data_IF_981242163203
#
_entry.id   IF_981242163203
#
_cell.length_a   1.000
_cell.length_b   1.000
_cell.length_c   1.000
_cell.angle_alpha   90.00
_cell.angle_beta   90.00
_cell.angle_gamma   90.00
#
_symmetry.space_group_name_H-M   'P 1'
#
loop_
_entity.id
_entity.type
_entity.pdbx_description
1 polymer ?
#
# COMPACT_ATOMS: atom_id res chain seq x y z
N UNK A 1 24.10 15.06 34.71
CA UNK A 1 22.56 14.27 34.70
C UNK A 1 22.69 13.56 33.56
N UNK A 2 22.59 12.06 33.66
CA UNK A 2 22.18 11.19 32.34
C UNK A 2 20.98 11.62 31.60
N UNK A 3 20.73 11.86 30.08
CA UNK A 3 19.78 12.16 29.80
C UNK A 3 18.40 11.04 29.98
N UNK A 4 17.28 10.75 30.35
CA UNK A 4 16.19 10.25 30.60
C UNK A 4 16.30 9.41 29.34
N UNK A 5 16.47 7.93 29.31
CA UNK A 5 15.89 6.81 28.23
C UNK A 5 15.34 7.06 27.50
N UNK A 6 14.09 7.07 28.53
CA UNK A 6 12.31 7.41 27.55
C UNK A 6 12.24 8.79 26.84
N UNK A 7 11.86 8.61 25.65
CA UNK A 7 12.10 9.59 24.37
C UNK A 7 10.03 10.21 24.88
N UNK A 8 10.02 10.78 23.80
CA UNK A 8 8.90 11.59 23.57
C UNK A 8 8.08 11.99 24.62
N UNK A 9 8.73 12.91 25.81
CA UNK A 9 8.16 13.17 27.19
C UNK A 9 7.38 11.89 28.03
N UNK A 10 7.62 10.73 27.48
CA UNK A 10 7.82 9.50 28.55
C UNK A 10 8.57 9.80 29.61
N UNK A 11 7.61 9.09 31.23
CA UNK A 11 8.24 9.36 32.40
C UNK A 11 8.38 7.76 32.46
N UNK A 12 10.00 8.27 33.10
CA UNK A 12 10.77 7.10 33.42
C UNK A 12 10.41 7.21 34.84
N UNK A 13 10.46 5.53 35.32
CA UNK A 13 10.53 4.93 36.65
C UNK A 13 11.42 4.30 36.47
N UNK A 14 12.26 4.10 37.75
CA UNK A 14 13.56 2.80 37.96
C UNK A 14 12.80 1.86 38.41
N UNK A 15 13.62 0.45 38.14
CA UNK A 15 13.45 -0.86 38.62
C UNK A 15 14.44 -1.28 39.40
N UNK A 16 14.19 -1.07 41.10
CA UNK A 16 15.71 -1.18 41.47
C UNK A 16 15.91 -2.88 42.09
N UNK A 17 15.26 -3.89 41.31
CA UNK A 17 15.22 -5.42 41.66
C UNK A 17 15.65 -5.58 40.69
N UNK A 18 15.75 -5.02 39.71
CA UNK A 18 16.67 -5.67 38.51
C UNK A 18 17.46 -4.83 37.92
N UNK A 19 18.41 -3.88 38.47
CA UNK A 19 19.15 -2.62 38.10
C UNK A 19 18.64 -2.32 36.57
N UNK A 20 17.36 -1.66 36.27
CA UNK A 20 16.97 -1.20 35.11
C UNK A 20 15.55 0.09 35.44
N UNK A 21 15.06 0.28 34.28
CA UNK A 21 14.18 1.28 34.12
C UNK A 21 12.49 0.82 33.23
N UNK A 22 12.00 1.63 33.23
CA UNK A 22 10.57 0.77 32.82
C UNK A 22 9.73 2.73 32.45
N UNK A 23 9.48 2.75 31.20
CA UNK A 23 9.01 3.86 30.48
C UNK A 23 7.48 4.10 30.29
N UNK A 24 6.89 5.10 31.17
CA UNK A 24 5.43 5.21 30.55
C UNK A 24 5.05 6.05 30.00
N UNK A 25 4.44 5.51 28.60
CA UNK A 25 4.72 6.00 27.66
C UNK A 25 3.20 6.74 27.34
N UNK A 26 2.83 8.12 26.78
CA UNK A 26 1.90 8.79 25.99
C UNK A 26 1.28 7.97 25.01
N UNK A 27 0.01 8.10 25.10
CA UNK A 27 -1.06 7.63 23.57
C UNK A 27 -0.57 7.62 22.71
N UNK A 28 0.61 8.56 22.32
CA UNK A 28 1.35 8.13 20.99
C UNK A 28 2.60 7.78 20.66
N UNK A 29 2.84 7.41 21.42
CA UNK A 29 4.39 6.69 21.92
C UNK A 29 4.28 5.41 22.84
N UNK A 30 5.07 4.57 21.93
CA UNK A 30 5.10 2.99 22.45
C UNK A 30 6.78 2.67 22.54
N UNK A 31 6.98 1.23 22.81
CA UNK A 31 7.67 0.57 22.82
C UNK A 31 8.64 0.71 24.39
N UNK A 32 10.22 0.08 24.51
CA UNK A 32 10.72 0.33 25.76
C UNK A 32 10.81 1.67 25.88
N UNK A 33 11.32 2.35 25.19
CA UNK A 33 11.50 3.76 25.55
C UNK A 33 10.81 5.12 25.01
N UNK A 34 9.30 4.74 24.41
CA UNK A 34 8.54 5.45 24.40
C UNK A 34 8.63 6.25 23.00
N UNK A 35 9.38 5.69 21.99
CA UNK A 35 9.64 5.81 20.64
C UNK A 35 7.92 6.34 19.94
N UNK A 36 8.11 7.09 19.27
CA UNK A 36 6.70 7.35 18.74
C UNK A 36 6.71 6.70 17.35
N UNK A 37 5.86 5.74 16.59
CA UNK A 37 5.71 4.77 15.91
C UNK A 37 3.75 5.73 15.15
N UNK A 38 4.27 6.16 13.82
CA UNK A 38 3.14 6.48 12.93
C UNK A 38 2.64 5.23 12.10
N UNK A 39 1.55 5.47 12.66
CA UNK A 39 0.76 4.05 11.68
C UNK A 39 1.20 3.71 10.19
N UNK A 40 1.13 5.15 9.51
CA UNK A 40 1.18 5.43 8.09
C UNK A 40 1.85 6.59 8.09
N UNK A 41 1.30 7.15 6.26
CA UNK A 41 2.10 8.50 5.89
C UNK A 41 1.13 9.46 6.14
N UNK A 42 0.27 9.73 6.59
CA UNK A 42 -0.92 10.82 6.56
C UNK A 42 -0.12 11.09 8.54
N UNK A 43 0.04 10.28 9.37
CA UNK A 43 0.31 10.12 10.71
C UNK A 43 1.68 11.03 10.59
N UNK A 44 2.65 11.03 9.28
CA UNK A 44 3.87 11.23 9.48
C UNK A 44 3.77 13.02 8.98
N UNK A 45 2.69 13.00 8.16
CA UNK A 45 2.40 14.07 7.75
C UNK A 45 2.31 15.11 8.95
N UNK A 46 0.96 14.82 9.20
CA UNK A 46 0.36 15.40 10.66
C UNK A 46 1.63 16.01 12.09
N UNK A 47 2.81 14.88 12.16
CA UNK A 47 3.57 15.04 12.88
C UNK A 47 4.78 16.26 12.21
N UNK A 48 4.65 16.25 11.11
CA UNK A 48 5.50 17.79 10.41
C UNK A 48 6.48 17.26 9.21
N UNK A 49 6.86 15.78 9.13
CA UNK A 49 6.94 15.42 8.07
C UNK A 49 6.77 15.24 6.67
N UNK A 50 7.30 16.34 5.92
CA UNK A 50 6.89 16.99 4.30
C UNK A 50 7.45 16.37 3.38
N UNK A 51 8.59 15.88 3.60
CA UNK A 51 9.18 15.65 2.21
C UNK A 51 8.99 13.90 2.00
N UNK A 52 9.03 14.02 0.56
CA UNK A 52 8.89 12.53 0.02
C UNK A 52 9.73 11.35 0.05
N UNK A 53 9.69 10.14 0.23
CA UNK A 53 10.91 9.06 0.43
C UNK A 53 10.49 8.26 1.39
N UNK A 54 11.85 7.06 1.59
CA UNK A 54 10.97 6.08 2.51
C UNK A 54 10.70 6.37 3.97
N UNK A 55 10.01 6.03 4.58
CA UNK A 55 9.60 5.89 5.95
C UNK A 55 9.37 4.80 6.69
N UNK A 56 9.95 4.73 7.75
CA UNK A 56 9.13 3.39 8.64
C UNK A 56 8.04 3.48 9.43
N UNK A 57 7.10 2.87 9.05
CA UNK A 57 5.72 2.47 9.72
C UNK A 57 5.42 1.42 11.02
N UNK A 58 4.11 1.72 11.34
CA UNK A 58 3.92 0.59 12.28
C UNK A 58 2.28 0.58 12.79
N UNK A 59 1.43 0.25 11.72
CA UNK A 59 -0.05 0.33 11.93
C UNK A 59 -0.77 -0.50 12.78
N UNK A 60 0.15 -1.48 13.10
CA UNK A 60 -0.33 -2.71 14.17
C UNK A 60 0.68 -3.78 14.97
N UNK A 61 1.66 -2.94 14.97
CA UNK A 61 2.90 -3.51 16.46
C UNK A 61 3.72 -4.27 15.63
N UNK A 62 4.12 -4.21 14.01
CA UNK A 62 5.35 -4.49 13.77
C UNK A 62 5.64 -3.64 12.19
N UNK A 63 6.83 -3.32 12.64
CA UNK A 63 7.41 -2.46 11.47
C UNK A 63 7.54 -2.84 10.00
N UNK A 64 7.29 -1.87 9.10
CA UNK A 64 8.00 -1.80 7.63
C UNK A 64 8.19 -0.60 7.28
N UNK A 65 8.73 -0.78 5.66
CA UNK A 65 9.25 0.16 5.10
C UNK A 65 8.13 0.40 4.41
N UNK A 66 7.75 1.68 3.67
CA UNK A 66 7.13 2.34 2.68
C UNK A 66 7.78 3.87 2.37
N UNK A 67 7.04 3.51 1.07
CA UNK A 67 7.48 5.38 0.61
C UNK A 67 6.16 6.40 0.62
N UNK A 68 6.26 7.68 1.06
CA UNK A 68 5.52 8.49 1.91
C UNK A 68 5.48 9.58 0.83
N UNK A 69 4.37 9.77 -0.09
CA UNK A 69 4.32 10.96 -0.91
C UNK A 69 3.59 11.57 -0.39
N UNK A 70 4.22 12.36 0.00
CA UNK A 70 3.76 13.89 1.20
C UNK A 70 3.33 15.35 0.44
N UNK A 71 3.38 15.47 -0.87
CA UNK A 71 3.58 16.90 -2.15
C UNK A 71 2.11 16.43 -2.56
N UNK A 72 1.88 15.13 -3.30
CA UNK A 72 0.53 15.22 -4.04
C UNK A 72 -0.50 15.49 -3.61
N UNK A 73 -1.65 16.24 -3.61
CA UNK A 73 -2.99 16.45 -3.35
C UNK A 73 -3.44 16.64 -1.53
N UNK A 74 -2.18 17.48 -0.87
CA UNK A 74 -2.48 17.72 0.28
C UNK A 74 -0.86 16.30 0.92
N UNK A 75 -0.64 15.48 0.50
CA UNK A 75 0.42 14.77 1.11
C UNK A 75 -0.05 13.45 1.87
N UNK A 76 0.60 12.78 2.64
CA UNK A 76 0.46 12.37 3.50
C UNK A 76 0.18 10.43 3.21
N UNK A 77 0.46 10.37 1.57
CA UNK A 77 -0.32 9.01 0.74
C UNK A 77 1.31 7.88 1.24
N UNK A 78 0.52 7.13 1.79
CA UNK A 78 1.32 5.61 1.24
C UNK A 78 1.47 4.88 0.20
N UNK A 79 2.17 4.76 -1.00
CA UNK A 79 2.08 4.19 -1.96
C UNK A 79 2.95 3.01 -1.66
N UNK A 80 2.03 1.77 -2.57
CA UNK A 80 1.69 0.26 -2.43
C UNK A 80 1.88 -0.03 -3.94
N UNK A 81 1.86 0.42 -4.66
CA UNK A 81 2.09 0.36 -6.25
C UNK A 81 2.60 1.38 -6.76
N UNK A 82 4.34 1.40 -7.95
CA UNK A 82 4.78 1.95 -8.45
C UNK A 82 4.98 1.10 -9.67
N UNK A 83 4.82 2.29 -11.52
CA UNK A 83 5.15 1.65 -12.10
C UNK A 83 5.69 2.96 -12.95
N UNK A 84 6.76 3.00 -13.74
CA UNK A 84 7.25 3.52 -14.21
C UNK A 84 8.26 3.22 -15.38
N UNK A 85 9.29 2.37 -15.86
CA UNK A 85 10.59 2.27 -16.59
C UNK A 85 10.25 0.60 -16.62
N UNK A 86 9.55 0.06 -16.52
CA UNK A 86 9.17 -1.68 -16.47
C UNK A 86 10.36 -2.26 -15.97
N UNK A 87 11.61 -1.98 -15.37
CA UNK A 87 12.64 -2.39 -15.03
C UNK A 87 12.05 -3.60 -13.34
N UNK A 88 10.80 -3.76 -13.60
CA UNK A 88 10.49 -4.94 -11.99
C UNK A 88 9.62 -5.84 -13.37
N UNK A 89 10.24 -7.05 -13.20
CA UNK A 89 8.77 -7.98 -13.56
C UNK A 89 7.68 -8.14 -12.77
N UNK A 90 6.39 -7.87 -13.08
CA UNK A 90 5.50 -7.82 -12.39
C UNK A 90 4.49 -9.33 -12.45
N UNK A 91 5.18 -9.69 -13.68
CA UNK A 91 4.28 -11.55 -13.99
C UNK A 91 5.03 -12.42 -12.70
N UNK A 92 4.22 -12.08 -11.45
CA UNK A 92 5.07 -13.01 -10.26
C UNK A 92 3.70 -14.28 -9.65
N UNK A 93 4.40 -15.29 -9.32
CA UNK A 93 3.39 -15.94 -8.17
C UNK A 93 3.12 -15.38 -7.22
N UNK A 94 1.87 -16.53 -5.83
CA UNK A 94 1.07 -15.97 -5.28
C UNK A 94 1.72 -15.27 -4.09
N UNK A 95 3.07 -16.25 -4.19
CA UNK A 95 3.96 -15.41 -2.61
C UNK A 95 4.96 -14.38 -2.98
N UNK A 96 5.16 -14.61 -3.90
CA UNK A 96 5.72 -12.65 -4.30
C UNK A 96 4.62 -11.92 -3.96
N UNK A 97 3.66 -11.87 -4.17
CA UNK A 97 2.46 -10.71 -4.48
C UNK A 97 2.22 -10.31 -2.79
N UNK A 98 2.27 -11.69 -2.05
CA UNK A 98 2.03 -11.62 -0.76
C UNK A 98 2.61 -10.99 -0.01
N UNK A 99 3.99 -11.57 -0.32
CA UNK A 99 5.59 -10.44 0.65
C UNK A 99 5.50 -9.19 -0.30
N UNK A 100 5.22 -8.76 -1.35
CA UNK A 100 5.49 -7.60 -1.73
C UNK A 100 7.51 -8.17 -2.81
N UNK A 101 7.81 -7.18 -3.61
CA UNK A 101 8.97 -7.32 -4.47
C UNK A 101 9.09 -5.89 -5.16
N UNK A 102 10.35 -6.07 -5.98
CA UNK A 102 11.03 -4.20 -6.36
C UNK A 102 11.43 -3.55 -5.58
N UNK A 103 11.54 -2.30 -5.61
CA UNK A 103 12.66 -1.02 -4.78
C UNK A 103 11.26 -0.25 -4.55
N UNK A 104 11.32 0.20 -3.46
CA UNK A 104 10.68 1.19 -2.78
C UNK A 104 11.32 2.07 -3.61
N UNK A 105 12.77 2.82 -4.16
CA UNK A 105 13.10 3.51 -4.66
C UNK A 105 12.76 3.93 -6.53
N UNK A 106 11.97 2.82 -7.18
CA UNK A 106 11.70 2.41 -8.26
C UNK A 106 10.38 1.51 -8.64
N UNK A 107 10.29 1.03 -9.39
CA UNK A 107 9.45 -0.26 -9.95
C UNK A 107 8.60 -1.04 -8.29
N UNK A 108 7.48 -1.10 -7.45
CA UNK A 108 7.22 -2.04 -6.58
C UNK A 108 5.59 -2.60 -6.58
N UNK A 109 5.85 -3.30 -5.98
CA UNK A 109 4.56 -4.06 -5.26
C UNK A 109 4.68 -4.24 -3.50
N UNK A 110 4.56 -3.46 -2.69
CA UNK A 110 3.87 -3.20 -1.54
C UNK A 110 3.96 -4.49 -0.59
N UNK A 111 3.31 -5.28 -1.10
CA UNK A 111 3.05 -6.53 -0.75
C UNK A 111 1.36 -6.75 0.04
N UNK A 112 0.48 -7.60 -0.16
CA UNK A 112 -0.75 -7.92 0.12
C UNK A 112 -0.90 -8.01 2.06
N UNK A 113 0.11 -8.47 2.22
CA UNK A 113 0.09 -8.53 3.87
C UNK A 113 -0.18 -7.19 4.32
N UNK A 114 0.97 -6.54 3.81
CA UNK A 114 0.89 -4.98 4.08
C UNK A 114 -0.04 -4.12 3.83
N UNK A 115 -0.46 -4.17 2.56
CA UNK A 115 -2.12 -3.67 2.46
C UNK A 115 -3.30 -3.94 2.93
N UNK A 116 -3.73 -5.02 3.22
CA UNK A 116 -4.25 -5.53 4.75
C UNK A 116 -3.58 -5.01 5.67
N UNK A 117 -2.80 -4.93 5.99
CA UNK A 117 -2.13 -4.42 7.51
C UNK A 117 -2.63 -2.95 7.64
N UNK A 118 -2.88 -2.10 6.56
CA UNK A 118 -3.14 -0.77 6.18
C UNK A 118 -4.39 -0.34 6.02
N UNK A 119 -5.06 -1.30 5.67
CA UNK A 119 -6.14 -1.07 5.67
C UNK A 119 -7.19 -2.02 6.35
N UNK A 120 -7.21 -2.11 7.05
CA UNK A 120 -7.40 -3.09 8.33
C UNK A 120 -8.51 -2.18 9.28
N UNK A 121 -7.69 -1.25 9.83
CA UNK A 121 -8.24 -0.16 10.88
C UNK A 121 -9.31 0.65 10.74
N UNK A 122 -9.06 1.26 9.72
CA UNK A 122 -9.96 2.44 9.56
C UNK A 122 -10.61 2.59 7.88
N UNK A 123 -11.58 3.30 7.38
CA UNK A 123 -11.51 3.18 6.59
C UNK A 123 -10.60 4.22 5.32
N UNK A 124 -10.15 3.40 4.45
CA UNK A 124 -8.72 3.66 4.23
C UNK A 124 -9.14 4.27 2.48
N UNK A 125 -8.92 6.20 1.98
CA UNK A 125 -8.65 6.44 0.74
C UNK A 125 -7.80 5.49 -0.10
N UNK A 126 -8.31 5.89 -1.24
CA UNK A 126 -7.23 4.67 -2.26
C UNK A 126 -7.49 6.62 -3.42
N UNK A 127 -6.22 6.62 -3.63
CA UNK A 127 -5.62 7.12 -5.16
C UNK A 127 -5.35 6.43 -5.86
N UNK A 128 -5.42 6.61 -7.28
CA UNK A 128 -4.39 5.95 -8.64
C UNK A 128 -4.18 7.26 -8.99
N UNK A 129 -3.08 7.52 -9.42
CA UNK A 129 -2.42 8.18 -10.17
C UNK A 129 -1.74 8.10 -11.64
N UNK A 130 -2.02 8.12 -12.72
CA UNK A 130 -1.85 8.15 -14.38
C UNK A 130 -1.56 9.07 -14.81
N UNK A 131 -0.01 8.14 -15.79
CA UNK A 131 0.20 9.29 -16.72
C UNK A 131 0.28 8.55 -18.30
N UNK A 132 -0.22 8.65 -19.02
CA UNK A 132 -0.33 8.31 -20.38
C UNK A 132 1.10 8.52 -21.00
N UNK A 133 1.62 7.85 -22.36
CA UNK A 133 2.60 7.97 -23.30
C UNK A 133 2.89 9.42 -24.11
N UNK A 134 1.54 10.37 -23.86
CA UNK A 134 1.68 11.50 -24.32
C UNK A 134 2.10 12.40 -22.74
N UNK A 135 2.00 11.72 -21.42
CA UNK A 135 2.62 12.99 -20.81
C UNK A 135 1.46 13.64 -19.84
N UNK A 136 0.18 13.06 -20.65
CA UNK A 136 -1.16 13.84 -19.83
C UNK A 136 -1.87 13.11 -18.88
N UNK A 137 -1.75 13.70 -17.83
CA UNK A 137 -2.74 12.95 -16.03
C UNK A 137 -3.87 12.75 -15.94
N UNK A 138 -3.82 11.91 -15.41
CA UNK A 138 -5.25 11.41 -15.07
C UNK A 138 -5.28 10.69 -13.44
N UNK A 139 -6.40 10.58 -12.66
CA UNK A 139 -6.53 9.76 -11.08
C UNK A 139 -7.78 9.33 -11.06
N UNK A 140 -7.96 8.70 -10.40
CA UNK A 140 -9.00 8.17 -9.81
C UNK A 140 -8.84 8.13 -8.19
N UNK A 141 -10.40 7.96 -7.66
CA UNK A 141 -10.06 8.02 -6.04
C UNK A 141 -10.95 7.02 -5.14
N UNK A 142 -10.72 6.41 -4.36
CA UNK A 142 -12.49 5.99 -3.93
C UNK A 142 -11.97 6.16 -2.13
N UNK A 143 -13.26 6.15 -1.99
CA UNK A 143 -13.64 6.83 -0.76
C UNK A 143 -13.47 6.16 0.16
N UNK A 144 -13.68 4.56 0.00
CA UNK A 144 -13.08 3.59 0.75
C UNK A 144 -12.50 2.52 -0.37
N UNK A 145 -11.43 2.12 0.49
CA UNK A 145 -10.57 0.58 -0.17
C UNK A 145 -9.99 -0.15 0.96
N UNK A 146 -10.32 -1.61 1.17
CA UNK A 146 -9.61 -2.49 1.57
C UNK A 146 -9.15 -3.44 0.90
N UNK A 147 -8.03 -4.37 1.94
CA UNK A 147 -8.01 -5.59 1.04
C UNK A 147 -8.21 -6.77 2.70
N UNK A 148 -8.74 -7.82 2.41
CA UNK A 148 -9.16 -8.83 3.09
C UNK A 148 -7.74 -9.34 3.46
N UNK A 149 -7.90 -10.25 4.79
CA UNK A 149 -6.73 -11.40 4.62
C UNK A 149 -6.37 -12.26 3.95
N UNK A 150 -5.50 -12.80 4.25
CA UNK A 150 -4.93 -14.09 3.18
C UNK A 150 -6.17 -15.74 3.34
N UNK A 151 -6.97 -15.72 4.63
CA UNK A 151 -7.88 -16.63 4.56
C UNK A 151 -9.05 -16.23 3.36
N UNK A 152 -9.25 -15.27 3.55
CA UNK A 152 -10.50 -14.51 2.22
C UNK A 152 -10.02 -14.21 0.71
N UNK A 153 -8.04 -14.87 0.84
CA UNK A 153 -7.72 -14.54 -0.09
C UNK A 153 -7.65 -13.12 -0.93
N UNK A 154 -7.38 -12.57 0.16
CA UNK A 154 -7.21 -11.27 -0.15
C UNK A 154 -8.12 -9.89 -0.82
N UNK A 155 -9.68 -10.31 -0.46
CA UNK A 155 -10.64 -9.78 -1.63
C UNK A 155 -10.56 -8.29 -1.36
N UNK A 156 -11.03 -7.90 -2.67
CA UNK A 156 -10.97 -6.50 -2.61
C UNK A 156 -12.41 -5.80 -2.04
N UNK A 157 -12.60 -4.57 -1.00
CA UNK A 157 -13.65 -4.22 -0.83
C UNK A 157 -13.00 -2.22 -1.34
N UNK A 158 -13.96 -1.97 -2.43
CA UNK A 158 -13.92 -0.63 -2.89
C UNK A 158 -15.22 0.17 -3.05
N UNK A 159 -15.47 1.29 -3.06
CA UNK A 159 -16.87 2.20 -3.30
C UNK A 159 -16.10 3.67 -3.15
N UNK A 160 -17.24 4.64 -3.53
CA UNK A 160 -17.10 5.64 -3.51
C UNK A 160 -16.00 6.20 -4.79
N UNK A 161 -15.93 5.96 -5.87
CA UNK A 161 -15.13 6.63 -6.48
C UNK A 161 -15.53 8.10 -7.46
N UNK A 162 -14.29 8.67 -7.56
CA UNK A 162 -14.11 9.96 -8.31
C UNK A 162 -13.29 9.89 -8.98
N UNK A 163 -13.26 11.47 -9.89
CA UNK A 163 -11.85 11.66 -10.29
C UNK A 163 -11.74 11.70 -12.06
N UNK A 164 -10.71 11.93 -12.94
CA UNK A 164 -10.90 11.96 -14.29
C UNK A 164 -10.58 10.54 -15.23
N UNK A 165 -9.91 10.12 -14.11
CA UNK A 165 -9.73 8.33 -15.60
C UNK A 165 -10.48 7.73 -15.45
N UNK A 166 -11.79 7.41 -15.21
CA UNK A 166 -13.34 6.74 -15.25
C UNK A 166 -13.17 5.74 -14.06
N UNK A 167 -14.01 4.92 -13.71
CA UNK A 167 -13.91 4.29 -12.97
C UNK A 167 -13.74 2.47 -13.27
N UNK A 168 -12.63 2.28 -13.62
CA UNK A 168 -11.86 1.10 -13.85
C UNK A 168 -11.62 -0.05 -12.94
N UNK A 169 -12.06 0.15 -11.16
CA UNK A 169 -11.89 -1.10 -10.27
C UNK A 169 -13.26 -1.02 -9.93
N UNK A 170 -14.00 -1.72 -11.06
CA UNK A 170 -15.12 -2.06 -10.50
C UNK A 170 -15.12 -3.45 -10.28
N UNK A 171 -14.13 -4.71 -10.27
CA UNK A 171 -14.05 -6.05 -9.63
C UNK A 171 -14.15 -5.49 -7.79
N UNK A 172 -14.94 -5.25 -7.42
CA UNK A 172 -15.35 -5.21 -5.92
C UNK A 172 -15.68 -6.44 -5.42
N UNK A 173 -15.64 -6.81 -4.87
CA UNK A 173 -15.83 -8.47 -3.54
C UNK A 173 -14.69 -9.51 -4.88
N UNK A 174 -14.14 -8.73 -5.61
CA UNK A 174 -13.23 -10.34 -6.06
C UNK A 174 -12.01 -10.72 -5.24
N UNK A 175 -11.71 -11.92 -5.33
CA UNK A 175 -10.12 -12.77 -4.68
C UNK A 175 -8.89 -12.12 -5.58
N UNK A 176 -7.86 -11.93 -5.02
CA UNK A 176 -6.54 -11.53 -6.17
C UNK A 176 -6.14 -13.12 -6.67
N UNK A 177 -5.74 -13.04 -7.61
CA UNK A 177 -5.21 -14.14 -8.51
C UNK A 177 -4.05 -13.56 -9.11
N UNK A 178 -3.25 -14.66 -9.30
CA UNK A 178 -1.96 -15.07 -9.69
C UNK A 178 -1.74 -16.22 -10.66
N UNK A 179 -0.88 -16.42 -11.77
CA UNK A 179 -1.17 -17.20 -12.38
C UNK A 179 -0.89 -18.45 -12.02
N UNK A 180 0.00 -18.74 -11.05
CA UNK A 180 -0.30 -20.06 -9.72
C UNK A 180 -1.03 -20.26 -8.51
N UNK A 181 -1.93 -19.35 -8.94
CA UNK A 181 -3.31 -19.35 -7.88
C UNK A 181 -4.38 -18.67 -8.34
N UNK A 182 -5.13 -19.28 -9.00
CA UNK A 182 -6.91 -19.05 -9.81
C UNK A 182 -7.15 -18.56 -8.53
N UNK A 183 -8.22 -17.70 -8.82
CA UNK A 183 -9.07 -17.73 -8.14
C UNK A 183 -10.20 -16.47 -8.38
N UNK A 184 -10.12 -16.10 -9.86
CA UNK A 184 -11.04 -15.67 -10.22
C UNK A 184 -12.55 -16.16 -10.57
N UNK A 185 -13.04 -15.11 -11.45
CA UNK A 185 -14.60 -15.96 -11.87
C UNK A 185 -14.70 -16.80 -13.03
N UNK A 186 -13.44 -16.56 -14.33
CA UNK A 186 -13.58 -17.58 -15.50
C UNK A 186 -13.11 -19.26 -15.23
N UNK A 187 -14.29 -19.92 -15.13
CA UNK A 187 -13.88 -21.13 -14.66
C UNK A 187 -13.26 -22.20 -15.09
N UNK A 188 -12.32 -21.80 -16.50
CA UNK A 188 -11.94 -22.63 -17.60
C UNK A 188 -10.58 -22.07 -18.32
N UNK A 189 -10.06 -20.59 -17.33
CA UNK A 189 -8.82 -19.97 -18.07
C UNK A 189 -8.39 -19.47 -16.86
N UNK A 190 -7.01 -18.91 -16.89
CA UNK A 190 -6.76 -17.98 -16.11
C UNK A 190 -6.67 -16.44 -16.63
N UNK A 191 -7.36 -15.58 -15.99
CA UNK A 191 -7.01 -14.09 -16.04
C UNK A 191 -5.54 -13.70 -15.92
N UNK A 192 -4.75 -14.20 -15.06
CA UNK A 192 -3.83 -14.16 -14.60
C UNK A 192 -2.73 -14.35 -15.15
N UNK A 193 -2.70 -15.41 -15.80
CA UNK A 193 -1.96 -16.21 -16.87
C UNK A 193 -2.37 -15.30 -18.01
N UNK A 194 -3.70 -15.13 -18.91
CA UNK A 194 -3.10 -14.08 -19.83
C UNK A 194 -3.03 -12.45 -19.95
N UNK A 195 -3.29 -12.15 -18.57
CA UNK A 195 -2.81 -10.73 -18.68
C UNK A 195 -1.25 -10.36 -18.18
N UNK A 196 -0.64 -11.56 -17.51
CA UNK A 196 0.96 -11.57 -17.10
C UNK A 196 0.38 -10.51 -15.62
N UNK A 197 -0.20 -10.64 -15.13
CA UNK A 197 -0.24 -9.77 -13.56
C UNK A 197 -1.04 -10.45 -12.55
N UNK A 198 -0.63 -9.94 -11.35
CA UNK A 198 -1.17 -9.91 -10.09
C UNK A 198 -2.66 -9.17 -9.68
N UNK A 199 -4.08 -9.58 -10.08
CA UNK A 199 -5.42 -8.55 -9.68
C UNK A 199 -6.09 -9.17 -9.00
N UNK A 200 -7.40 -8.26 -8.61
CA UNK A 200 -8.82 -8.63 -8.66
C UNK A 200 -9.17 -8.82 -9.84
N UNK A 201 -9.12 -10.34 -10.45
CA UNK A 201 -9.49 -10.07 -11.62
C UNK A 201 -11.58 -10.86 -11.42
N UNK A 202 -12.35 -10.49 -12.21
CA UNK A 202 -13.75 -10.81 -12.54
C UNK A 202 -13.51 -11.72 -13.69
N UNK A 203 -13.68 -11.36 -15.17
CA UNK A 203 -13.93 -12.06 -16.25
C UNK A 203 -13.49 -11.56 -17.31
N UNK A 204 -12.34 -11.05 -17.17
CA UNK A 204 -11.05 -10.77 -16.50
C UNK A 204 -11.30 -9.24 -15.71
N UNK A 205 -10.31 -8.60 -15.74
CA UNK A 205 -11.13 -7.00 -15.46
C UNK A 205 -10.54 -5.83 -16.34
N UNK A 206 -11.41 -5.10 -16.26
CA UNK A 206 -11.15 -3.50 -17.18
C UNK A 206 -10.17 -2.88 -16.56
N UNK A 207 -9.15 -3.00 -15.73
CA UNK A 207 -7.95 -2.28 -15.22
C UNK A 207 -7.18 -3.64 -14.74
N UNK A 208 -5.52 -3.11 -15.38
CA UNK A 208 -4.52 -4.13 -15.20
C UNK A 208 -3.09 -3.32 -14.78
N UNK A 209 -2.95 -2.86 -14.12
CA UNK A 209 -1.98 -1.90 -13.26
C UNK A 209 -0.52 -2.48 -13.50
N UNK A 210 -0.66 -4.24 -12.70
CA UNK A 210 0.30 -4.92 -12.58
C UNK A 210 0.76 -5.93 -13.77
N UNK A 211 -0.81 -5.29 -15.11
CA UNK A 211 -0.02 -6.51 -16.52
C UNK A 211 1.60 -5.84 -17.11
N UNK A 212 1.62 -6.91 -18.02
CA UNK A 212 2.71 -6.76 -18.52
C UNK A 212 3.13 -5.21 -19.46
N UNK A 213 3.91 -4.47 -19.58
CA UNK A 213 3.98 -3.27 -19.95
C UNK A 213 3.65 -2.98 -21.53
N UNK A 214 3.28 -4.49 -22.44
CA UNK A 214 3.06 -3.81 -23.80
C UNK A 214 0.83 -3.65 -23.33
N UNK A 215 0.48 -4.01 -22.45
CA UNK A 215 -0.57 -4.26 -21.45
C UNK A 215 -0.94 -3.38 -20.83
N UNK A 216 -0.53 -2.45 -20.44
CA UNK A 216 -1.46 -1.20 -19.38
C UNK A 216 -3.01 -1.13 -20.25
N UNK A 217 -3.86 -1.40 -19.85
CA UNK A 217 -5.16 -1.30 -20.25
C UNK A 217 -6.06 -1.07 -19.08
N UNK A 218 -6.03 0.50 -19.15
CA UNK A 218 -8.17 0.86 -18.91
C UNK A 218 -8.27 1.48 -19.85
N UNK A 219 -9.27 0.99 -20.86
CA UNK A 219 -9.71 1.24 -21.87
C UNK A 219 -8.78 1.68 -23.02
N UNK A 220 -8.08 0.87 -23.87
CA UNK A 220 -7.28 0.40 -24.67
C UNK A 220 -6.03 1.95 -24.48
N UNK A 221 -5.50 2.48 -23.54
CA UNK A 221 -4.80 3.05 -23.11
C UNK A 221 -3.77 2.76 -22.42
N UNK A 222 -2.34 2.69 -22.65
CA UNK A 222 -1.30 2.45 -22.61
C UNK A 222 -0.65 3.69 -21.13
N UNK A 223 -0.02 3.29 -20.09
CA UNK A 223 0.01 4.16 -19.32
C UNK A 223 2.02 4.10 -18.89
N UNK A 224 2.63 5.17 -19.33
CA UNK A 224 3.59 5.43 -18.96
C UNK A 224 4.51 5.08 -17.66
N UNK A 225 3.09 5.88 -16.55
CA UNK A 225 3.55 5.70 -15.17
C UNK A 225 2.29 5.55 -14.50
N UNK A 226 2.40 4.54 -13.21
CA UNK A 226 1.06 4.39 -12.76
C UNK A 226 1.79 4.45 -10.87
N UNK A 227 1.16 5.21 -10.01
CA UNK A 227 1.02 5.02 -8.61
C UNK A 227 -0.34 4.78 -8.25
N UNK A 228 -0.28 3.55 -7.04
CA UNK A 228 -1.69 3.24 -6.18
C UNK A 228 -1.06 4.07 -4.60
N UNK A 229 -1.72 4.43 -4.28
CA UNK A 229 -1.45 5.01 -2.61
C UNK A 229 -2.52 5.68 -1.87
N UNK A 230 -2.55 5.08 -0.38
CA UNK A 230 -3.56 5.07 0.65
C UNK A 230 -3.49 5.85 1.33
N UNK A 231 -4.50 6.71 2.06
CA UNK A 231 -4.38 7.60 2.78
C UNK A 231 -5.69 7.40 3.73
#
# INVERSE_FOLDING_TARGET
MDPSPCQNHGTCYPDYDNDDYHCVCKPATRGRNCEAFYSDCSALLASGCTTDGIYKINPDGRFFQVYCDMTTDGGGWTVFQKRNDGSVNFYRGWQDYKTGFGSLTGEFWLGLHKIHRLTKRQVTKLRVDLVDLMNHTSYAEYSSFSVADGSELYRLNVSGYSGTAGDALHSNNERFSTFDKDNDGWSTDSCAAERKGGWWYEWCSVSDLNGMAETFWTYKQAFKNTEMKLK
#
